data_IF_107075107999
#
_entry.id   IF_107075107999
#
_cell.length_a   1.000
_cell.length_b   1.000
_cell.length_c   1.000
_cell.angle_alpha   90.00
_cell.angle_beta   90.00
_cell.angle_gamma   90.00
#
_symmetry.space_group_name_H-M   'P 1'
#
loop_
_entity.id
_entity.type
_entity.pdbx_description
1 polymer ?
#
# COMPACT_ATOMS: atom_id res chain seq x y z
N UNK A 1 -5.53 23.23 -11.78
CA UNK A 1 -3.73 22.93 -11.03
C UNK A 1 -4.41 21.61 -10.03
N UNK A 2 -3.45 20.53 -10.11
CA UNK A 2 -3.57 19.79 -8.72
C UNK A 2 -3.36 20.53 -7.10
N UNK A 3 -4.42 19.86 -6.28
CA UNK A 3 -4.45 20.43 -5.34
C UNK A 3 -3.92 19.28 -4.24
N UNK A 4 -3.45 17.93 -4.99
CA UNK A 4 -2.91 16.62 -4.31
C UNK A 4 -1.94 17.07 -3.54
N UNK A 5 -1.85 16.58 -2.55
CA UNK A 5 -0.80 16.78 -1.81
C UNK A 5 -0.82 15.33 -0.39
N UNK A 6 0.38 14.85 -0.88
CA UNK A 6 0.89 13.36 -0.45
C UNK A 6 2.05 14.05 0.47
N UNK A 7 1.77 13.53 1.98
CA UNK A 7 3.12 13.08 3.17
C UNK A 7 3.94 11.40 2.44
N UNK A 8 5.04 11.51 1.90
CA UNK A 8 5.55 10.02 1.28
C UNK A 8 6.85 10.00 2.78
N UNK A 9 6.84 9.21 3.75
CA UNK A 9 8.00 8.17 4.21
C UNK A 9 8.27 7.05 3.72
N UNK A 10 9.67 6.49 3.70
CA UNK A 10 10.12 5.54 3.67
C UNK A 10 9.83 4.40 4.91
N UNK A 11 9.75 2.99 4.75
CA UNK A 11 9.67 2.13 5.71
C UNK A 11 11.18 2.49 6.65
N UNK A 12 11.32 2.02 8.00
CA UNK A 12 11.89 2.18 8.72
C UNK A 12 13.08 1.24 8.59
N UNK A 13 12.67 -0.19 7.77
CA UNK A 13 13.42 -1.18 7.54
C UNK A 13 14.20 -0.95 5.61
N UNK A 14 13.20 -0.46 5.15
CA UNK A 14 13.24 -0.54 3.79
C UNK A 14 13.26 1.01 3.26
N UNK A 15 14.32 1.64 2.55
CA UNK A 15 14.26 3.06 2.09
C UNK A 15 13.38 2.49 0.44
N UNK A 16 13.35 1.60 -0.29
CA UNK A 16 12.63 1.49 -1.01
C UNK A 16 11.19 1.12 -0.84
N UNK A 17 10.52 0.46 0.20
CA UNK A 17 9.13 0.89 0.72
C UNK A 17 8.95 2.20 1.12
N UNK A 18 7.96 2.86 0.14
CA UNK A 18 6.78 4.27 0.87
C UNK A 18 5.83 3.76 1.50
N UNK A 19 5.38 4.62 2.41
CA UNK A 19 4.03 5.13 3.00
C UNK A 19 3.81 6.48 2.53
N UNK A 20 2.49 6.07 1.80
CA UNK A 20 1.70 7.59 1.65
C UNK A 20 0.61 7.64 2.39
N UNK A 21 0.48 9.17 2.40
CA UNK A 21 -0.83 9.56 3.39
C UNK A 21 -1.32 11.06 3.26
N UNK A 22 -2.26 10.50 2.17
CA UNK A 22 -2.71 11.86 1.32
C UNK A 22 -3.14 13.14 2.39
N UNK A 23 -3.44 14.22 2.11
CA UNK A 23 -3.81 15.07 2.81
C UNK A 23 -5.67 15.62 2.44
N UNK A 24 -6.54 14.61 3.18
CA UNK A 24 -7.77 14.90 2.35
C UNK A 24 -8.87 16.54 2.96
N UNK A 25 -9.87 16.40 2.22
CA UNK A 25 -10.73 17.52 2.22
C UNK A 25 -11.67 17.39 3.00
N UNK A 26 -12.66 18.29 4.09
CA UNK A 26 -13.08 17.87 4.93
C UNK A 26 -14.15 18.72 4.67
N UNK A 27 -15.36 18.85 4.77
CA UNK A 27 -16.61 19.53 4.96
C UNK A 27 -17.16 18.68 5.60
N UNK A 28 -18.95 19.49 5.63
CA UNK A 28 -20.17 19.08 6.59
C UNK A 28 -20.78 17.22 5.90
N UNK A 29 -19.91 17.05 4.51
CA UNK A 29 -20.52 15.93 4.15
C UNK A 29 -19.19 14.51 4.49
N UNK A 30 -18.22 15.00 4.58
CA UNK A 30 -17.44 14.32 4.72
C UNK A 30 -15.93 14.15 4.61
N UNK A 31 -14.98 13.36 4.54
CA UNK A 31 -14.01 13.92 3.40
C UNK A 31 -13.79 13.44 2.10
N UNK A 32 -12.55 13.77 1.31
CA UNK A 32 -12.28 13.35 -0.07
C UNK A 32 -10.55 13.35 0.12
N UNK A 33 -9.76 12.11 -0.48
CA UNK A 33 -8.79 12.17 -0.48
C UNK A 33 -8.65 12.10 -1.89
N UNK A 34 -7.51 11.92 -2.71
CA UNK A 34 -6.90 11.64 -3.60
C UNK A 34 -5.71 10.25 -3.82
N UNK A 35 -6.37 8.80 -3.89
CA UNK A 35 -5.30 7.74 -3.67
C UNK A 35 -4.40 7.84 -4.51
N UNK A 36 -4.66 8.32 -5.92
CA UNK A 36 -3.53 8.15 -7.20
C UNK A 36 -3.52 9.44 -7.58
N UNK A 37 -2.55 9.78 -8.60
CA UNK A 37 -2.67 11.23 -9.52
C UNK A 37 -1.37 10.98 -10.27
N UNK A 38 -1.07 10.61 -11.06
CA UNK A 38 -0.46 10.21 -12.67
C UNK A 38 1.09 11.85 -12.02
N UNK A 39 0.87 13.03 -11.87
CA UNK A 39 1.58 14.17 -12.02
C UNK A 39 2.19 14.29 -10.38
N UNK A 40 1.70 13.20 -9.63
CA UNK A 40 2.60 13.10 -8.28
C UNK A 40 3.30 11.37 -7.69
N UNK A 41 3.05 10.92 -8.95
CA UNK A 41 3.78 10.08 -9.34
C UNK A 41 5.17 9.11 -8.76
N UNK A 42 5.21 8.40 -7.99
CA UNK A 42 6.57 8.53 -6.62
C UNK A 42 7.11 7.30 -7.42
N UNK A 43 6.73 6.47 -8.64
CA UNK A 43 7.06 5.80 -10.08
C UNK A 43 8.24 6.14 -10.83
N UNK A 44 9.24 5.00 -10.55
CA UNK A 44 9.98 5.39 -12.45
C UNK A 44 9.31 5.50 -13.51
N UNK A 45 10.22 6.67 -14.06
CA UNK A 45 10.05 7.21 -15.71
C UNK A 45 9.61 5.76 -16.04
N UNK A 46 8.00 6.18 -16.81
CA UNK A 46 8.07 5.12 -17.74
C UNK A 46 6.86 4.06 -17.47
N UNK A 47 6.99 3.91 -15.85
CA UNK A 47 6.21 2.71 -15.15
C UNK A 47 4.85 2.78 -15.48
N UNK A 48 3.66 2.16 -16.08
CA UNK A 48 2.03 2.03 -15.81
C UNK A 48 1.84 1.23 -15.16
N UNK A 49 0.72 1.51 -14.13
CA UNK A 49 -0.02 0.84 -13.82
C UNK A 49 -1.65 0.00 -14.64
N UNK A 50 -1.36 -1.24 -14.86
CA UNK A 50 -2.14 -2.47 -15.73
C UNK A 50 -3.60 -2.91 -15.17
N UNK A 51 -3.19 -3.00 -13.76
CA UNK A 51 -4.24 -3.44 -12.99
C UNK A 51 -4.85 -3.23 -11.93
N UNK A 52 -6.49 -2.90 -11.30
CA UNK A 52 -6.99 -2.36 -10.54
C UNK A 52 -7.56 -3.33 -9.72
N UNK A 53 -7.18 -4.05 -8.09
CA UNK A 53 -8.00 -4.84 -8.11
C UNK A 53 -8.66 -5.13 -6.34
N UNK A 54 -9.83 -5.46 -5.86
CA UNK A 54 -10.27 -5.05 -4.64
C UNK A 54 -10.34 -6.48 -4.08
N UNK A 55 -10.32 -7.15 -2.46
CA UNK A 55 -10.04 -8.21 -2.79
C UNK A 55 -10.83 -7.88 -0.84
N UNK A 56 -12.17 -8.62 -0.78
CA UNK A 56 -12.50 -9.00 0.37
C UNK A 56 -12.52 -9.60 0.91
N UNK A 57 -12.19 -9.65 2.45
CA UNK A 57 -11.84 -10.89 3.32
C UNK A 57 -12.35 -10.78 4.63
N UNK A 58 -12.72 -11.53 5.53
CA UNK A 58 -13.40 -11.75 6.79
C UNK A 58 -12.02 -12.02 7.94
N UNK A 59 -12.96 -11.39 9.00
CA UNK A 59 -11.67 -11.49 9.92
C UNK A 59 -10.82 -12.68 10.13
N UNK A 60 -9.54 -12.67 10.62
CA UNK A 60 -8.98 -13.36 10.85
C UNK A 60 -8.06 -14.12 9.17
N UNK A 61 -8.84 -13.91 8.17
CA UNK A 61 -8.00 -14.32 6.97
C UNK A 61 -6.70 -13.93 6.49
N UNK A 62 -5.91 -14.69 6.18
CA UNK A 62 -4.65 -14.55 5.92
C UNK A 62 -4.25 -14.77 4.57
N UNK A 63 -3.98 -13.33 3.63
CA UNK A 63 -3.96 -13.51 1.97
C UNK A 63 -2.52 -13.40 2.12
N UNK A 64 -1.94 -14.10 1.50
CA UNK A 64 -0.55 -14.34 1.04
C UNK A 64 0.74 -15.15 1.59
N UNK A 65 2.06 -15.21 1.62
CA UNK A 65 2.41 -14.35 0.92
C UNK A 65 3.09 -14.42 -0.63
N UNK A 66 2.76 -13.66 -1.14
CA UNK A 66 3.32 -13.55 -2.77
C UNK A 66 3.77 -11.99 -3.07
N UNK A 67 4.04 -12.41 -4.31
CA UNK A 67 5.15 -11.35 -5.31
C UNK A 67 6.19 -11.67 -6.02
N UNK A 68 6.56 -10.97 -6.91
CA UNK A 68 6.97 -11.29 -7.76
C UNK A 68 8.33 -10.12 -8.16
N UNK A 69 9.40 -10.37 -9.42
CA UNK A 69 10.34 -9.35 -9.53
C UNK A 69 10.13 -8.31 -10.60
N UNK A 70 9.28 -7.97 -11.01
CA UNK A 70 8.55 -7.53 -12.05
C UNK A 70 7.56 -6.11 -11.35
N UNK A 71 7.06 -6.61 -10.55
CA UNK A 71 5.39 -5.77 -10.27
C UNK A 71 5.80 -4.82 -9.24
N UNK A 72 5.44 -3.58 -9.08
CA UNK A 72 5.03 -2.98 -8.12
C UNK A 72 3.59 -2.89 -7.67
N UNK A 73 3.34 -2.67 -6.45
CA UNK A 73 1.92 -2.61 -6.16
C UNK A 73 2.07 -1.32 -4.94
N UNK A 74 0.77 -0.65 -4.92
CA UNK A 74 0.06 0.65 -4.46
C UNK A 74 -1.23 0.05 -3.72
N UNK A 75 -0.84 -0.55 -2.70
CA UNK A 75 -1.76 -0.72 -1.50
C UNK A 75 -2.25 -0.16 -0.49
N UNK A 76 -4.05 -0.27 -0.31
CA UNK A 76 -4.53 0.45 0.75
C UNK A 76 -5.65 0.15 1.18
N UNK A 77 -5.89 0.31 2.11
CA UNK A 77 -7.21 -0.12 3.07
C UNK A 77 -8.87 0.70 2.83
N UNK A 78 -9.57 0.11 2.17
CA UNK A 78 -10.84 1.11 1.53
C UNK A 78 -11.78 0.87 2.86
N UNK A 79 -12.00 -0.25 3.57
CA UNK A 79 -12.94 -0.86 4.30
C UNK A 79 -12.35 -1.50 5.71
N UNK A 80 -12.82 -1.28 6.54
CA UNK A 80 -12.07 -2.13 7.22
C UNK A 80 -10.76 -1.60 8.11
N UNK A 81 -10.27 -3.01 8.66
CA UNK A 81 -8.47 -2.74 8.87
C UNK A 81 -7.50 -3.87 8.58
N UNK A 82 -6.59 -3.80 7.96
CA UNK A 82 -5.83 -5.33 7.88
C UNK A 82 -4.13 -4.82 8.33
N UNK A 83 -3.78 -5.88 8.40
CA UNK A 83 -2.18 -6.09 9.19
C UNK A 83 -1.11 -6.38 7.60
N UNK A 84 -0.58 -5.36 7.46
CA UNK A 84 0.14 -5.64 6.20
C UNK A 84 1.41 -5.99 6.39
N UNK A 85 2.06 -6.80 5.86
CA UNK A 85 3.49 -6.98 6.12
C UNK A 85 3.59 -7.21 4.14
N UNK A 86 5.62 -6.67 4.99
CA UNK A 86 6.22 -6.78 3.47
C UNK A 86 7.32 -7.46 3.84
N UNK A 87 8.03 -8.23 2.71
CA UNK A 87 9.39 -9.27 2.98
C UNK A 87 10.47 -8.85 2.14
N UNK A 88 11.55 -8.34 2.37
CA UNK A 88 12.62 -8.17 1.18
C UNK A 88 12.50 -9.84 0.66
N UNK A 89 12.66 -10.13 -0.80
CA UNK A 89 12.80 -11.51 -1.26
C UNK A 89 14.07 -11.43 -2.57
N UNK A 90 14.70 -10.65 -2.12
CA UNK A 90 16.02 -10.81 -3.02
C UNK A 90 16.97 -11.24 -2.89
N UNK A 91 16.92 -12.26 -3.19
CA UNK A 91 18.50 -13.06 -2.78
C UNK A 91 19.72 -12.12 -2.79
N UNK A 92 20.43 -11.73 -3.26
CA UNK A 92 21.29 -10.81 -2.91
C UNK A 92 21.55 -9.24 -2.18
N UNK A 93 20.24 -9.26 -1.57
CA UNK A 93 19.74 -8.06 -0.89
C UNK A 93 20.60 -8.58 0.31
N UNK A 94 20.97 -6.81 0.95
CA UNK A 94 21.98 -7.44 2.29
C UNK A 94 20.48 -7.15 3.10
N UNK A 95 19.06 -6.73 2.94
CA UNK A 95 18.25 -6.91 4.32
C UNK A 95 17.42 -8.18 3.53
N UNK A 96 18.27 -9.14 2.65
CA UNK A 96 16.97 -10.31 2.11
C UNK A 96 16.45 -11.29 3.55
N UNK A 97 15.19 -11.56 3.35
CA UNK A 97 14.04 -12.12 4.79
C UNK A 97 13.93 -10.85 6.09
N UNK A 98 14.58 -10.07 5.67
CA UNK A 98 14.12 -9.05 6.51
C UNK A 98 12.25 -8.39 6.25
N UNK A 99 11.90 -8.34 7.13
CA UNK A 99 10.02 -7.66 7.17
C UNK A 99 9.80 -6.54 7.79
N UNK A 100 8.74 -5.73 7.45
CA UNK A 100 8.47 -4.54 7.75
C UNK A 100 6.47 -4.84 8.00
N UNK A 101 5.98 -4.17 8.66
CA UNK A 101 4.77 -4.20 8.84
C UNK A 101 3.94 -3.09 8.72
N UNK A 102 2.29 -2.66 8.81
CA UNK A 102 1.95 -1.57 8.76
C UNK A 102 0.32 -1.91 9.02
N UNK A 103 -0.34 -0.99 9.95
CA UNK A 103 -1.73 -1.72 9.81
C UNK A 103 -2.29 -0.45 8.90
N UNK A 104 -3.59 -0.70 8.35
CA UNK A 104 -4.29 -0.06 7.26
C UNK A 104 -5.07 0.06 7.65
N UNK A 105 -6.19 1.00 7.20
CA UNK A 105 -7.73 1.26 8.07
C UNK A 105 -8.25 2.46 7.02
N UNK A 106 -9.29 2.49 6.73
CA UNK A 106 -10.16 2.94 6.11
C UNK A 106 -10.64 4.39 6.78
N UNK A 107 -9.85 4.63 8.35
CA UNK A 107 -9.31 5.95 8.86
C UNK A 107 -7.93 6.78 8.49
N UNK A 108 -7.09 5.66 8.66
CA UNK A 108 -5.67 6.33 8.62
C UNK A 108 -5.33 6.84 6.94
N UNK A 109 -5.90 6.49 5.98
CA UNK A 109 -5.91 6.49 4.97
C UNK A 109 -4.89 6.75 3.99
N UNK A 110 -3.88 5.98 4.62
CA UNK A 110 -2.41 5.22 4.05
C UNK A 110 -2.30 4.18 3.16
N UNK A 111 -1.34 4.27 2.14
CA UNK A 111 -1.32 3.40 1.38
C UNK A 111 0.63 3.05 1.48
N UNK A 112 0.60 1.72 0.93
CA UNK A 112 2.03 1.72 0.84
C UNK A 112 2.69 1.51 -0.19
N UNK A 113 3.72 1.72 -1.15
CA UNK A 113 4.14 1.39 -1.84
C UNK A 113 5.38 0.16 -1.68
N UNK A 114 5.21 -0.83 -2.80
CA UNK A 114 5.96 -2.11 -2.69
C UNK A 114 6.02 -2.64 -3.97
N UNK A 115 8.09 -2.28 -4.29
CA UNK A 115 8.44 -2.68 -5.58
C UNK A 115 8.83 -3.62 -5.92
N UNK A 116 9.28 -4.34 -6.84
CA UNK A 116 9.52 -5.39 -7.26
C UNK A 116 10.57 -6.03 -6.49
N UNK A 117 10.52 -7.50 -6.22
CA UNK A 117 11.35 -8.64 -5.50
C UNK A 117 11.20 -8.20 -3.67
N UNK A 118 9.74 -7.72 -3.39
CA UNK A 118 8.93 -7.76 -2.26
C UNK A 118 7.96 -8.93 -2.15
N UNK A 119 8.04 -9.78 -1.04
CA UNK A 119 6.76 -10.05 -1.45
C UNK A 119 5.98 -9.91 -0.52
N UNK A 120 4.67 -9.74 -0.16
CA UNK A 120 3.04 -9.01 1.03
C UNK A 120 2.27 -10.06 1.08
N UNK A 121 1.94 -9.93 1.90
CA UNK A 121 0.26 -10.09 2.56
C UNK A 121 -0.29 -9.53 3.82
N UNK A 122 -1.38 -10.02 3.72
CA UNK A 122 -2.11 -8.90 5.10
C UNK A 122 -3.50 -9.77 5.75
N UNK A 123 -2.99 -9.43 7.04
CA UNK A 123 -4.07 -10.25 8.01
C UNK A 123 -5.38 -9.45 8.32
N UNK A 124 -6.75 -9.37 8.15
CA UNK A 124 -8.06 -8.86 7.91
C UNK A 124 -8.41 -9.15 9.39
N UNK A 125 -8.10 -7.73 10.34
CA UNK A 125 -8.43 -7.11 11.51
C UNK A 125 -9.86 -7.03 11.77
N UNK A 126 -10.36 -6.43 11.04
CA UNK A 126 -11.63 -6.67 11.32
C UNK A 126 -12.83 -7.35 10.91
N UNK A 127 -14.18 -7.28 11.23
CA UNK A 127 -14.95 -8.71 10.78
C UNK A 127 -14.83 -8.42 9.23
N UNK A 128 -15.10 -7.55 8.45
CA UNK A 128 -14.52 -7.44 7.03
C UNK A 128 -13.67 -6.35 6.87
N UNK A 129 -12.60 -6.87 6.14
CA UNK A 129 -11.48 -5.48 5.17
C UNK A 129 -11.99 -6.04 3.89
N UNK A 130 -11.75 -4.48 2.81
CA UNK A 130 -11.56 -4.37 1.44
C UNK A 130 -9.96 -3.83 1.53
N UNK A 131 -9.19 -4.90 0.74
CA UNK A 131 -8.39 -4.29 -0.10
C UNK A 131 -8.09 -3.74 -1.30
N UNK A 132 -7.11 -3.22 -1.60
CA UNK A 132 -7.14 -2.59 -2.86
C UNK A 132 -5.81 -2.27 -3.03
N UNK A 133 -5.35 -2.58 -4.51
CA UNK A 133 -4.01 -2.87 -5.09
C UNK A 133 -4.65 -2.25 -6.46
N UNK A 134 -3.36 -1.68 -7.07
CA UNK A 134 -3.07 -1.15 -7.94
C UNK A 134 -1.89 -1.87 -8.88
#
# INVERSE_FOLDING_TARGET
MSDFKVEVKTSEVFPEVKILKPDPWFDYRGEMWTFWEKENEVLPIGHEWKISKFTRSRKNVLRGLHGDNETWKHITCVFGAFYQVVVDFRKDSPTYLWWDSFVLDDRNMKSVLVPPGFINGHLCLSDECVFHYT
#
